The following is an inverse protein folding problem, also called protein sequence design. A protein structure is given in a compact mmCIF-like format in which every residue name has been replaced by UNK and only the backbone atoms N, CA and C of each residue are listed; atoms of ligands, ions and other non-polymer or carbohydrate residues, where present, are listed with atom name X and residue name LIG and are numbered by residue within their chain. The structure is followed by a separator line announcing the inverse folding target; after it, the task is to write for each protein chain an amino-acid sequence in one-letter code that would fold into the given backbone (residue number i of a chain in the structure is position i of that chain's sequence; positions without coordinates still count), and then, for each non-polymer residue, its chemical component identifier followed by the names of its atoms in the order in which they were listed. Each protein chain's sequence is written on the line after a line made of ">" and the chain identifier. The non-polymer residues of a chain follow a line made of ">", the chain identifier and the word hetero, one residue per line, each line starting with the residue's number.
data_IF_058255569849
#
_entry.id   IF_058255569849
#
_cell.length_a   1.000
_cell.length_b   1.000
_cell.length_c   1.000
_cell.angle_alpha   90.00
_cell.angle_beta   90.00
_cell.angle_gamma   90.00
#
_symmetry.space_group_name_H-M   'P 1'
#
loop_
_entity.id
_entity.type
_entity.pdbx_description
1 polymer ?
#
# COMPACT_ATOMS: atom_id res chain seq x y z
N UNK A 1 7.85 25.80 -16.23
CA UNK A 1 7.24 24.63 -16.19
C UNK A 1 7.28 24.03 -14.42
N UNK A 2 6.35 24.01 -13.94
CA UNK A 2 5.97 23.76 -12.48
C UNK A 2 7.40 23.16 -12.00
N UNK A 3 7.91 22.03 -12.40
CA UNK A 3 9.05 21.38 -11.75
C UNK A 3 10.26 21.96 -12.35
N UNK A 4 11.59 22.04 -11.69
CA UNK A 4 12.76 22.21 -11.97
C UNK A 4 13.86 20.97 -12.06
N UNK A 5 14.15 20.67 -12.28
CA UNK A 5 15.31 19.37 -13.03
C UNK A 5 14.96 17.89 -12.41
N UNK A 6 13.93 17.95 -11.37
CA UNK A 6 13.39 16.73 -10.86
C UNK A 6 12.41 16.23 -11.88
N UNK A 7 11.92 16.89 -11.92
CA UNK A 7 10.61 16.32 -13.27
C UNK A 7 11.06 15.44 -14.06
N UNK A 8 12.60 15.40 -14.76
CA UNK A 8 13.52 14.38 -14.92
C UNK A 8 13.22 13.09 -14.59
N UNK A 9 13.19 12.47 -13.44
CA UNK A 9 13.24 12.27 -12.30
C UNK A 9 12.68 10.67 -12.45
N UNK A 10 11.15 11.37 -13.26
CA UNK A 10 9.57 10.06 -13.41
C UNK A 10 8.65 10.34 -11.92
N UNK A 11 9.06 11.73 -11.06
CA UNK A 11 8.24 11.71 -9.87
C UNK A 11 7.17 12.67 -9.78
N UNK A 12 6.96 13.41 -10.73
CA UNK A 12 6.18 14.34 -11.14
C UNK A 12 4.39 14.15 -10.99
N UNK A 13 4.12 12.39 -11.17
CA UNK A 13 2.94 12.59 -10.57
C UNK A 13 2.59 12.11 -9.05
N UNK A 14 4.06 11.93 -8.21
CA UNK A 14 3.64 11.37 -7.00
C UNK A 14 4.10 12.74 -6.12
N UNK A 15 4.17 14.22 -6.61
CA UNK A 15 4.35 15.90 -6.16
C UNK A 15 2.96 16.27 -5.75
N UNK A 16 2.37 16.84 -4.75
CA UNK A 16 1.64 17.31 -4.01
C UNK A 16 0.77 18.74 -5.02
N UNK A 17 1.47 18.91 -5.85
CA UNK A 17 1.42 19.95 -7.05
C UNK A 17 0.24 19.12 -8.11
N UNK A 18 0.47 18.34 -8.22
CA UNK A 18 0.11 16.98 -9.67
C UNK A 18 -1.59 16.60 -8.88
N UNK A 19 -1.55 15.95 -8.09
CA UNK A 19 -1.70 14.92 -7.62
C UNK A 19 -2.37 15.63 -5.73
N UNK A 20 -3.30 16.49 -5.62
CA UNK A 20 -3.78 16.38 -4.55
C UNK A 20 -4.09 15.32 -3.62
N UNK A 21 -3.59 15.04 -1.97
CA UNK A 21 -3.96 14.21 -1.12
C UNK A 21 -5.47 13.41 -1.24
N UNK A 22 -5.27 12.49 -1.26
CA UNK A 22 -6.57 11.64 -1.04
C UNK A 22 -7.06 11.53 0.30
N UNK A 23 -7.73 12.16 0.73
CA UNK A 23 -8.89 12.27 1.95
C UNK A 23 -10.07 12.02 2.22
N UNK A 24 -10.29 10.63 3.00
CA UNK A 24 -11.82 9.98 3.74
C UNK A 24 -12.21 11.31 4.62
N UNK A 25 -13.44 11.95 4.05
CA UNK A 25 -14.10 12.89 5.07
C UNK A 25 -15.59 12.58 5.48
N UNK A 26 -16.40 12.69 6.16
CA UNK A 26 -17.60 12.36 6.61
C UNK A 26 -18.35 12.37 5.68
N UNK A 27 -19.34 11.82 5.02
CA UNK A 27 -20.11 12.15 4.13
C UNK A 27 -19.29 12.74 2.77
N UNK A 28 -18.55 11.80 1.84
CA UNK A 28 -17.98 11.64 0.62
C UNK A 28 -18.64 10.60 0.29
N UNK A 29 -19.12 10.92 -0.72
CA UNK A 29 -19.71 10.31 -2.20
C UNK A 29 -19.02 9.12 -2.82
N UNK A 30 -19.54 8.20 -2.77
CA UNK A 30 -18.78 6.51 -3.72
C UNK A 30 -18.22 6.89 -4.40
N UNK A 31 -18.29 8.04 -5.27
CA UNK A 31 -17.38 7.93 -6.66
C UNK A 31 -15.92 7.98 -5.79
N UNK A 32 -15.71 9.76 -5.16
CA UNK A 32 -14.60 9.78 -4.07
C UNK A 32 -13.79 8.72 -3.42
N UNK A 33 -14.95 7.49 -2.51
CA UNK A 33 -14.61 6.80 -2.37
C UNK A 33 -14.42 5.77 -2.70
N UNK A 34 -14.40 4.95 -3.99
CA UNK A 34 -14.10 4.82 -5.33
C UNK A 34 -13.25 4.93 -5.94
N UNK A 35 -12.22 6.47 -5.69
CA UNK A 35 -11.28 7.02 -5.98
C UNK A 35 -9.86 6.37 -5.21
N UNK A 36 -10.44 6.89 -3.86
CA UNK A 36 -9.03 6.28 -3.12
C UNK A 36 -9.01 4.63 -2.83
N UNK A 37 -10.37 3.88 -3.04
CA UNK A 37 -9.98 2.45 -2.99
C UNK A 37 -9.09 2.13 -4.24
N UNK A 38 -9.07 2.67 -5.35
CA UNK A 38 -7.74 2.34 -6.86
C UNK A 38 -6.65 2.60 -6.26
N UNK A 39 -6.70 4.26 -5.73
CA UNK A 39 -5.42 4.69 -4.83
C UNK A 39 -4.49 3.96 -3.79
N UNK A 40 -5.34 3.02 -3.38
CA UNK A 40 -4.77 2.47 -2.39
C UNK A 40 -4.21 1.00 -2.71
N UNK A 41 -5.22 -0.01 -4.10
CA UNK A 41 -4.72 -0.86 -4.67
C UNK A 41 -3.23 -0.35 -5.55
N UNK A 42 -3.15 0.86 -6.08
CA UNK A 42 -2.30 1.27 -6.28
C UNK A 42 -0.72 1.43 -5.98
N UNK A 43 -1.09 1.82 -4.67
CA UNK A 43 0.03 1.98 -3.43
C UNK A 43 0.54 0.78 -3.11
N UNK A 44 -0.27 0.08 -2.53
CA UNK A 44 -0.35 -1.21 -1.85
C UNK A 44 0.45 -2.08 -2.71
N UNK A 45 -0.13 -2.23 -3.90
CA UNK A 45 0.30 -3.22 -5.02
C UNK A 45 1.38 -2.73 -6.06
N UNK A 46 1.84 -1.75 -6.01
CA UNK A 46 3.23 -1.27 -6.59
C UNK A 46 2.71 -0.82 -7.82
N UNK A 47 1.53 -0.49 -7.83
CA UNK A 47 0.92 -0.10 -9.77
C UNK A 47 0.97 -1.52 -10.57
N UNK A 48 0.57 -2.54 -9.95
CA UNK A 48 0.48 -3.70 -10.28
C UNK A 48 -0.78 -4.01 -11.14
N UNK A 49 -1.60 -4.28 -12.23
CA UNK A 49 -2.80 -5.05 -12.85
C UNK A 49 -3.49 -5.64 -11.58
N UNK A 50 -4.51 -5.18 -11.47
CA UNK A 50 -5.54 -6.19 -10.16
C UNK A 50 -7.17 -6.77 -11.03
N UNK A 51 -7.14 -7.60 -11.56
CA UNK A 51 -8.26 -8.22 -12.20
C UNK A 51 -9.84 -7.84 -11.07
N UNK A 52 -10.83 -7.60 -11.49
CA UNK A 52 -11.79 -7.39 -10.83
C UNK A 52 -12.06 -8.86 -9.76
N UNK A 53 -12.09 -9.89 -10.30
CA UNK A 53 -12.26 -11.09 -9.42
C UNK A 53 -11.29 -11.60 -8.30
N UNK A 54 -9.79 -10.63 -8.58
CA UNK A 54 -9.14 -10.29 -7.78
C UNK A 54 -9.24 -9.12 -6.07
N UNK A 55 -10.57 -8.52 -6.41
CA UNK A 55 -10.65 -7.33 -5.62
C UNK A 55 -10.76 -7.93 -4.28
N UNK A 56 -10.90 -7.47 -3.76
CA UNK A 56 -11.18 -7.37 -2.01
C UNK A 56 -12.79 -7.23 -1.82
N UNK A 57 -13.58 -7.32 -2.14
CA UNK A 57 -15.19 -6.67 -1.87
C UNK A 57 -15.42 -6.74 -0.63
N UNK A 58 -14.91 -7.84 0.52
CA UNK A 58 -16.04 -7.37 1.82
C UNK A 58 -15.03 -5.89 1.95
N UNK A 59 -13.75 -6.26 1.79
CA UNK A 59 -12.70 -5.09 3.02
C UNK A 59 -13.68 -3.45 1.81
N UNK A 60 -13.75 -3.46 0.68
CA UNK A 60 -13.92 -2.60 0.14
C UNK A 60 -15.32 -1.71 0.16
N UNK A 61 -16.63 -2.67 0.83
CA UNK A 61 -17.56 -2.91 1.26
C UNK A 61 -17.95 -1.90 2.88
N UNK A 62 -16.80 -2.51 3.05
CA UNK A 62 -16.84 -1.83 4.71
C UNK A 62 -15.84 -1.16 5.00
N UNK A 63 -15.04 -0.71 3.81
CA UNK A 63 -14.87 0.89 3.83
C UNK A 63 -15.63 1.87 3.19
N UNK A 64 -16.57 1.14 2.42
CA UNK A 64 -17.64 2.34 1.92
C UNK A 64 -18.58 2.67 2.96
N UNK A 65 -18.67 1.25 3.79
CA UNK A 65 -20.25 1.97 4.92
C UNK A 65 -19.02 2.76 5.89
N UNK A 66 -17.90 3.01 6.36
CA UNK A 66 -17.26 3.55 7.07
C UNK A 66 -16.52 2.80 8.39
N UNK A 67 -17.02 1.57 8.08
CA UNK A 67 -16.52 0.88 9.28
C UNK A 67 -15.02 0.45 9.44
N UNK A 68 -14.28 0.93 8.48
CA UNK A 68 -13.18 0.79 8.67
C UNK A 68 -12.08 1.72 7.54
N UNK A 69 -11.39 2.39 9.01
CA UNK A 69 -10.71 3.44 8.25
C UNK A 69 -9.74 3.11 7.13
N UNK A 70 -9.01 4.10 6.11
CA UNK A 70 -8.10 3.82 5.23
C UNK A 70 -6.98 2.89 5.60
N UNK A 71 -6.32 3.45 7.37
CA UNK A 71 -5.17 2.42 7.65
C UNK A 71 -5.35 1.28 7.81
N UNK A 72 -6.92 0.89 7.89
CA UNK A 72 -7.01 -0.54 8.09
C UNK A 72 -7.79 -1.36 7.26
N UNK A 73 -7.96 -0.61 5.84
CA UNK A 73 -7.85 -0.78 4.54
C UNK A 73 -6.76 -1.23 4.22
N UNK A 74 -6.17 -0.35 4.27
CA UNK A 74 -4.40 -0.77 3.63
C UNK A 74 -3.98 -1.97 4.12
N UNK A 75 -3.85 -2.19 5.73
CA UNK A 75 -3.82 -3.28 6.46
C UNK A 75 -4.32 -4.54 5.93
N UNK A 76 -5.72 -4.48 5.49
CA UNK A 76 -6.33 -5.83 4.85
C UNK A 76 -5.69 -5.95 3.63
N UNK A 77 -5.87 -5.31 2.61
CA UNK A 77 -5.32 -5.40 1.33
C UNK A 77 -3.55 -5.86 1.38
N UNK A 78 -3.08 -5.40 2.57
CA UNK A 78 -1.33 -6.09 3.20
C UNK A 78 -1.22 -7.72 3.49
N UNK A 79 -2.58 -8.05 4.02
CA UNK A 79 -2.87 -9.44 4.63
C UNK A 79 -3.32 -10.27 3.54
N UNK A 80 -4.30 -9.60 2.38
CA UNK A 80 -4.75 -10.32 1.28
C UNK A 80 -3.92 -11.62 0.41
N UNK A 81 -4.31 -12.58 0.36
CA UNK A 81 -3.80 -13.41 -0.40
C UNK A 81 -3.33 -12.82 -1.62
N UNK A 82 -3.64 -11.81 -1.92
CA UNK A 82 -3.58 -11.38 -3.45
C UNK A 82 -1.82 -10.53 -3.15
N UNK A 83 -1.88 -9.68 -1.97
CA UNK A 83 -0.73 -9.57 -1.71
C UNK A 83 0.76 -10.76 -1.66
N UNK A 84 0.30 -11.31 -0.46
CA UNK A 84 0.98 -12.11 0.10
C UNK A 84 1.63 -13.50 -1.46
N UNK A 85 0.54 -13.71 -2.12
CA UNK A 85 0.85 -14.78 -3.42
C UNK A 85 2.35 -13.82 -4.01
N UNK A 86 1.90 -12.27 -4.19
CA UNK A 86 2.73 -11.84 -5.09
C UNK A 86 4.38 -11.38 -4.57
N UNK A 87 4.40 -10.78 -3.18
CA UNK A 87 5.16 -10.13 -2.50
C UNK A 87 5.93 -10.75 -1.57
N UNK A 88 5.10 -11.69 -0.75
CA UNK A 88 5.65 -12.56 0.46
C UNK A 88 6.40 -14.04 -0.04
N UNK A 89 5.14 -14.88 -1.01
CA UNK A 89 5.33 -15.93 -1.70
C UNK A 89 6.76 -16.47 -2.62
N UNK A 90 6.08 -15.70 -3.84
CA UNK A 90 7.08 -15.75 -4.68
C UNK A 90 8.63 -14.79 -4.56
N UNK A 91 8.74 -13.53 -3.51
CA UNK A 91 10.28 -12.86 -3.46
C UNK A 91 10.76 -13.78 -2.12
N UNK A 92 12.19 -13.74 -2.24
CA UNK A 92 13.35 -13.86 -1.26
C UNK A 92 13.30 -12.66 0.21
N UNK A 93 13.27 -12.95 1.21
CA UNK A 93 12.84 -12.71 2.48
C UNK A 93 12.95 -11.08 2.76
N UNK A 94 14.56 -10.74 2.07
CA UNK A 94 14.58 -9.29 2.25
C UNK A 94 14.25 -8.49 1.06
N UNK A 95 13.96 -9.11 0.22
CA UNK A 95 12.69 -8.56 -0.91
C UNK A 95 11.70 -8.42 -0.52
N UNK A 96 11.18 -9.22 0.11
CA UNK A 96 9.90 -9.07 0.52
C UNK A 96 9.80 -7.55 1.48
N UNK A 97 10.77 -7.43 2.44
CA UNK A 97 10.90 -6.34 3.64
C UNK A 97 11.25 -5.40 2.94
N UNK A 98 11.95 -5.00 1.72
CA UNK A 98 12.11 -3.93 1.25
C UNK A 98 11.12 -3.78 0.12
N UNK A 99 10.35 -4.64 -0.08
CA UNK A 99 8.74 -4.00 -0.69
C UNK A 99 7.59 -3.37 0.20
N UNK A 100 7.62 -3.99 1.48
CA UNK A 100 6.95 -3.99 2.36
C UNK A 100 7.29 -2.28 2.78
N UNK A 101 8.41 -1.81 3.06
CA UNK A 101 8.52 -0.25 3.10
C UNK A 101 8.15 0.45 2.05
N UNK A 102 8.42 0.02 0.95
CA UNK A 102 7.88 1.12 -0.30
C UNK A 102 6.99 0.68 -0.28
N UNK A 103 5.78 -0.35 -0.33
CA UNK A 103 4.83 -0.21 -0.25
C UNK A 103 3.58 0.39 0.46
N UNK A 104 3.75 0.07 2.25
CA UNK A 104 3.51 1.07 3.28
C UNK A 104 3.79 2.16 4.11
N UNK A 105 5.06 2.02 3.83
CA UNK A 105 6.08 3.56 4.24
C UNK A 105 6.43 4.21 2.85
N UNK A 106 6.69 4.17 2.14
CA UNK A 106 6.58 4.79 0.39
C UNK A 106 8.25 4.97 0.92
N UNK A 107 8.88 4.19 1.30
CA UNK A 107 10.42 4.47 1.35
C UNK A 107 11.22 3.33 1.53
N UNK A 108 12.57 3.15 1.17
CA UNK A 108 13.38 2.30 1.60
C UNK A 108 13.78 2.14 3.08
N UNK A 109 14.19 0.88 3.75
CA UNK A 109 15.22 0.53 4.82
C UNK A 109 16.25 1.49 4.83
N UNK A 110 16.28 2.31 5.86
CA UNK A 110 17.29 3.29 6.17
C UNK A 110 19.24 2.39 6.35
N UNK A 111 18.30 1.13 7.22
CA UNK A 111 20.04 0.50 7.66
C UNK A 111 19.52 -0.79 7.83
N UNK A 112 20.51 -1.80 7.71
CA UNK A 112 20.27 -3.12 8.10
C UNK A 112 19.83 -3.77 9.63
N UNK A 113 19.90 -2.61 10.26
CA UNK A 113 18.81 -2.67 11.42
C UNK A 113 17.65 -2.88 11.62
N UNK A 114 17.14 -1.93 11.08
CA UNK A 114 15.24 -2.18 10.68
C UNK A 114 15.01 -2.89 9.16
N UNK A 115 15.90 -4.07 8.63
CA UNK A 115 15.64 -5.08 7.97
C UNK A 115 15.85 -6.25 8.92
N UNK A 116 16.80 -6.17 9.61
CA UNK A 116 17.21 -7.38 10.89
C UNK A 116 16.02 -7.40 11.73
N UNK A 117 15.03 -6.16 12.14
CA UNK A 117 14.01 -5.64 12.94
C UNK A 117 12.68 -6.72 12.65
N UNK A 118 12.51 -6.34 11.21
CA UNK A 118 11.73 -7.12 10.34
C UNK A 118 11.53 -8.59 10.39
N UNK A 119 13.10 -9.00 10.04
CA UNK A 119 13.06 -10.06 9.75
C UNK A 119 12.45 -10.83 10.99
N UNK A 120 13.36 -10.57 12.30
CA UNK A 120 13.09 -11.31 13.55
C UNK A 120 11.52 -11.24 14.25
N UNK A 121 10.72 -10.26 13.83
CA UNK A 121 8.93 -10.08 13.84
C UNK A 121 8.57 -11.06 13.19
N UNK A 122 9.08 -11.16 11.43
CA UNK A 122 8.29 -12.13 10.92
C UNK A 122 8.67 -13.68 11.42
N UNK A 123 10.03 -14.18 11.63
CA UNK A 123 10.24 -15.93 12.50
C UNK A 123 10.03 -15.83 13.63
N UNK A 124 9.57 -14.59 14.61
CA UNK A 124 8.85 -14.64 16.10
C UNK A 124 7.04 -14.32 15.87
N UNK A 125 6.45 -13.93 15.32
CA UNK A 125 5.41 -13.63 15.24
C UNK A 125 4.44 -14.19 13.88
N UNK A 126 5.66 -14.43 12.48
CA UNK A 126 4.53 -14.31 11.55
C UNK A 126 4.32 -13.22 10.79
N UNK A 127 3.70 -13.85 9.74
CA UNK A 127 3.28 -12.98 8.59
C UNK A 127 2.15 -11.85 8.72
N UNK A 128 1.02 -12.41 9.01
CA UNK A 128 -0.05 -11.43 9.98
C UNK A 128 0.56 -9.79 11.16
N UNK A 129 1.60 -10.47 11.77
CA UNK A 129 2.09 -9.47 12.74
C UNK A 129 3.16 -8.90 12.25
N UNK A 130 3.59 -9.19 11.24
CA UNK A 130 4.72 -8.48 10.73
C UNK A 130 4.57 -7.41 9.42
N UNK A 131 2.79 -7.43 9.32
CA UNK A 131 2.11 -6.42 8.36
C UNK A 131 1.52 -5.44 9.85
N UNK A 132 0.98 -5.91 10.89
CA UNK A 132 0.77 -5.11 11.77
C UNK A 132 0.76 -3.50 12.45
#
# INVERSE_FOLDING_TARGET
>A
MPFGPASLLGVERFSEESEAPLELLPGDEDAKKEQIIRAVYKQVLGNAYVMESERQLVAESQFKLGEISVREFVRRIAKSDLYRSRFFETCARYRYIELAFRHLMGRAPIDFQEMRDHSERLDARGYDADID
#
